data_IF_516611850395
#
_entry.id   IF_516611850395
#
_cell.length_a   1.000
_cell.length_b   1.000
_cell.length_c   1.000
_cell.angle_alpha   90.00
_cell.angle_beta   90.00
_cell.angle_gamma   90.00
#
_symmetry.space_group_name_H-M   'P 1'
#
loop_
_entity.id
_entity.type
_entity.pdbx_description
1 polymer ?
#
# COMPACT_ATOMS: atom_id res chain seq x y z
N UNK A 1 -10.52 6.93 -13.61
CA UNK A 1 -9.63 7.00 -14.72
C UNK A 1 -9.88 8.00 -16.23
N UNK A 2 -11.12 8.47 -16.49
CA UNK A 2 -11.44 9.43 -17.61
C UNK A 2 -9.88 10.53 -17.91
N UNK A 3 -9.83 11.50 -16.20
CA UNK A 3 -9.50 12.03 -16.08
C UNK A 3 -8.01 12.05 -15.97
N UNK A 4 -7.59 10.55 -15.67
CA UNK A 4 -5.91 10.15 -14.90
C UNK A 4 -5.56 9.91 -16.41
N UNK A 5 -6.22 9.56 -17.40
CA UNK A 5 -6.08 9.07 -18.58
C UNK A 5 -5.28 10.82 -19.89
N UNK A 6 -6.66 11.81 -19.10
CA UNK A 6 -6.15 12.76 -19.84
C UNK A 6 -5.45 13.71 -19.54
N UNK A 7 -4.73 13.36 -18.45
CA UNK A 7 -3.77 14.08 -17.69
C UNK A 7 -2.47 13.15 -17.97
N UNK A 8 -2.49 11.75 -18.49
CA UNK A 8 -1.17 10.96 -18.75
C UNK A 8 -0.93 11.89 -19.87
N UNK A 9 -1.43 12.25 -21.08
CA UNK A 9 -1.23 12.74 -22.39
C UNK A 9 -0.09 13.91 -22.63
N UNK A 10 0.33 14.58 -21.44
CA UNK A 10 1.09 15.65 -20.92
C UNK A 10 1.38 16.50 -22.20
N UNK A 11 0.19 17.41 -22.75
CA UNK A 11 0.33 17.76 -24.17
C UNK A 11 1.06 19.36 -24.10
N UNK A 12 1.45 19.44 -22.67
CA UNK A 12 2.26 20.85 -22.62
C UNK A 12 3.46 20.69 -21.65
N UNK A 13 4.23 21.24 -21.69
CA UNK A 13 6.27 21.71 -21.42
C UNK A 13 5.51 21.41 -19.88
N UNK A 14 4.93 22.46 -19.45
CA UNK A 14 4.67 22.50 -17.97
C UNK A 14 3.13 22.78 -17.97
N UNK A 15 2.31 22.81 -16.87
CA UNK A 15 0.80 23.15 -16.36
C UNK A 15 -0.06 22.32 -16.93
N UNK A 16 -0.12 20.89 -16.86
CA UNK A 16 -0.63 19.49 -17.41
C UNK A 16 -1.79 19.72 -16.34
N UNK A 17 -1.24 19.39 -15.04
CA UNK A 17 -2.36 19.25 -13.68
C UNK A 17 -3.37 20.34 -13.49
N UNK A 18 -2.85 21.35 -13.85
CA UNK A 18 -3.85 22.85 -13.97
C UNK A 18 -4.44 23.16 -14.92
N UNK A 19 -4.15 22.39 -16.12
CA UNK A 19 -4.88 22.55 -17.36
C UNK A 19 -6.15 21.16 -17.40
N UNK A 20 -5.78 20.14 -16.88
CA UNK A 20 -6.34 19.16 -16.38
C UNK A 20 -7.82 19.27 -15.72
N UNK A 21 -7.32 20.11 -14.33
CA UNK A 21 -8.32 20.73 -13.51
C UNK A 21 -9.41 21.54 -14.27
N UNK A 22 -8.69 22.50 -14.77
CA UNK A 22 -9.58 23.50 -15.67
C UNK A 22 -10.60 23.05 -16.35
N UNK A 23 -10.13 22.19 -17.52
CA UNK A 23 -10.79 20.93 -18.30
C UNK A 23 -11.71 20.25 -17.27
N UNK A 24 -11.87 19.63 -16.82
CA UNK A 24 -12.52 18.92 -15.47
C UNK A 24 -14.19 19.48 -15.13
N UNK A 25 -13.45 20.57 -14.75
CA UNK A 25 -14.32 21.65 -14.17
C UNK A 25 -15.44 21.84 -15.83
N UNK A 26 -14.98 22.33 -16.50
CA UNK A 26 -15.67 22.70 -17.46
C UNK A 26 -16.86 21.76 -18.21
N UNK A 27 -15.96 20.52 -18.26
CA UNK A 27 -16.78 19.34 -18.57
C UNK A 27 -18.14 18.88 -17.52
N UNK A 28 -17.88 18.70 -16.46
CA UNK A 28 -18.61 18.56 -15.47
C UNK A 28 -19.48 19.64 -15.79
N UNK A 29 -19.22 20.87 -15.76
CA UNK A 29 -20.64 21.83 -15.91
C UNK A 29 -21.46 21.60 -16.82
N UNK A 30 -20.89 21.24 -17.78
CA UNK A 30 -21.70 20.62 -19.70
C UNK A 30 -22.38 19.65 -18.90
N UNK A 31 -22.32 18.53 -18.10
CA UNK A 31 -23.30 17.80 -17.25
C UNK A 31 -24.63 18.17 -16.42
N UNK A 32 -24.42 19.94 -16.06
CA UNK A 32 -24.81 20.38 -14.97
C UNK A 32 -24.59 20.70 -13.69
N UNK A 33 -23.69 20.55 -13.58
CA UNK A 33 -22.90 20.10 -12.06
C UNK A 33 -22.53 21.59 -11.51
N UNK A 34 -22.63 21.62 -10.41
CA UNK A 34 -22.30 23.44 -9.86
C UNK A 34 -21.01 22.80 -9.15
N UNK A 35 -19.65 22.90 -9.75
CA UNK A 35 -18.36 22.84 -9.50
C UNK A 35 -17.66 24.18 -9.19
N UNK A 36 -17.71 24.17 -8.28
CA UNK A 36 -16.54 25.26 -7.02
C UNK A 36 -15.04 24.57 -7.64
N UNK A 37 -14.67 26.14 -8.24
CA UNK A 37 -12.84 25.91 -8.54
C UNK A 37 -11.84 25.75 -7.20
N UNK A 38 -12.50 26.53 -6.00
CA UNK A 38 -12.44 26.38 -4.83
C UNK A 38 -11.47 24.98 -4.29
N UNK A 39 -12.25 24.11 -4.78
CA UNK A 39 -11.39 22.82 -4.00
C UNK A 39 -10.37 22.42 -4.49
N UNK A 40 -10.28 22.63 -5.83
CA UNK A 40 -8.93 22.65 -6.68
C UNK A 40 -8.09 23.85 -6.43
N UNK A 41 -8.16 24.89 -5.71
CA UNK A 41 -7.33 25.79 -5.23
C UNK A 41 -7.02 24.75 -3.73
N UNK A 42 -7.21 24.94 -3.27
CA UNK A 42 -7.50 24.58 -1.86
C UNK A 42 -6.36 22.88 -1.91
N UNK A 43 -6.89 22.00 -2.69
CA UNK A 43 -6.35 20.70 -2.56
C UNK A 43 -5.24 20.44 -4.26
N UNK A 44 -4.89 21.81 -4.43
CA UNK A 44 -3.80 21.12 -5.90
C UNK A 44 -3.07 20.34 -5.58
N UNK A 45 -2.28 20.23 -4.61
CA UNK A 45 -1.09 19.33 -4.06
C UNK A 45 -1.76 17.80 -4.18
N UNK A 46 -2.75 17.94 -3.48
CA UNK A 46 -3.52 16.46 -3.18
C UNK A 46 -4.19 16.09 -4.63
N UNK A 47 -4.59 16.95 -5.31
CA UNK A 47 -5.29 16.39 -6.97
C UNK A 47 -4.18 16.12 -7.41
N UNK A 48 -2.78 17.10 -7.62
CA UNK A 48 -1.94 16.30 -8.39
C UNK A 48 -1.23 15.39 -8.18
N UNK A 49 -0.98 14.58 -6.93
CA UNK A 49 -0.57 13.88 -6.25
C UNK A 49 -1.55 12.17 -6.59
N UNK A 50 -2.36 12.38 -6.06
CA UNK A 50 -3.62 11.77 -6.56
C UNK A 50 -3.90 11.53 -8.15
N UNK A 51 -3.25 12.01 -8.55
CA UNK A 51 -3.00 12.02 -10.57
C UNK A 51 -1.60 11.20 -10.49
N UNK A 52 -0.54 11.37 -10.28
CA UNK A 52 0.70 10.59 -9.96
C UNK A 52 0.18 9.30 -9.46
N UNK A 53 -0.54 9.24 -8.46
CA UNK A 53 -1.18 7.74 -8.21
C UNK A 53 -1.82 7.10 -8.75
N UNK A 54 -2.58 7.56 -9.52
CA UNK A 54 -3.61 6.79 -10.71
C UNK A 54 -2.93 6.25 -11.69
N UNK A 55 -1.83 6.58 -11.93
CA UNK A 55 -0.85 6.22 -12.96
C UNK A 55 0.81 6.09 -12.38
N UNK A 56 1.08 5.64 -11.53
CA UNK A 56 2.66 4.93 -10.39
C UNK A 56 2.70 3.51 -10.78
N UNK A 57 2.94 2.86 -11.14
CA UNK A 57 3.66 1.68 -11.07
C UNK A 57 5.36 1.35 -10.80
N UNK A 58 5.16 0.65 -10.03
CA UNK A 58 6.39 0.19 -9.56
C UNK A 58 6.91 -1.15 -8.93
N UNK A 59 6.93 -2.01 -9.90
CA UNK A 59 7.40 -3.71 -9.46
C UNK A 59 8.18 -3.82 -9.16
N UNK A 60 9.12 -3.65 -8.63
CA UNK A 60 10.69 -3.93 -7.63
C UNK A 60 10.04 -2.80 -5.82
N UNK A 61 9.02 -2.10 -6.11
CA UNK A 61 8.53 -2.27 -4.85
C UNK A 61 7.04 -2.42 -4.21
N UNK A 62 7.11 -3.25 -5.36
CA UNK A 62 5.08 -4.18 -5.47
C UNK A 62 4.29 -3.08 -5.19
N UNK A 63 4.62 -1.85 -5.58
CA UNK A 63 3.43 -0.24 -6.18
C UNK A 63 2.56 -0.13 -7.14
N UNK A 64 1.60 -0.42 -7.18
CA UNK A 64 0.17 -0.50 -8.15
C UNK A 64 -0.43 0.77 -8.34
N UNK A 65 -0.85 1.16 -9.46
CA UNK A 65 -1.60 2.24 -9.64
C UNK A 65 -3.18 2.31 -8.57
N UNK A 66 -3.30 3.05 -7.89
CA UNK A 66 -4.37 3.31 -6.97
C UNK A 66 -4.81 4.80 -7.13
N UNK A 67 -6.40 4.61 -7.70
CA UNK A 67 -7.22 5.85 -7.91
C UNK A 67 -8.01 5.90 -6.86
N UNK A 68 -7.95 5.49 -6.16
CA UNK A 68 -8.68 5.51 -4.73
C UNK A 68 -8.71 6.84 -4.31
N UNK A 69 -7.35 7.07 -4.61
CA UNK A 69 -7.25 8.87 -3.97
C UNK A 69 -7.63 9.80 -5.03
N UNK A 70 -8.05 9.88 -6.35
CA UNK A 70 -8.41 10.67 -7.51
C UNK A 70 -10.14 10.36 -6.92
N UNK A 71 -10.50 9.32 -6.47
CA UNK A 71 -12.09 9.29 -6.21
C UNK A 71 -12.12 9.96 -5.05
N UNK A 72 -11.61 10.23 -4.26
CA UNK A 72 -12.16 10.57 -3.28
C UNK A 72 -12.06 12.03 -3.06
N UNK A 73 -11.05 12.94 -3.87
CA UNK A 73 -11.14 13.94 -4.15
C UNK A 73 -12.61 14.22 -5.19
N UNK A 74 -12.95 13.61 -6.31
CA UNK A 74 -14.05 14.02 -7.05
C UNK A 74 -15.44 13.46 -6.01
N UNK A 75 -15.41 12.32 -5.08
CA UNK A 75 -16.19 12.34 -4.23
C UNK A 75 -16.97 13.68 -3.61
N UNK A 76 -15.49 14.04 -3.09
CA UNK A 76 -16.07 15.54 -2.66
C UNK A 76 -16.10 16.54 -3.20
N UNK A 77 -15.89 16.71 -4.21
CA UNK A 77 -16.16 18.05 -5.32
C UNK A 77 -17.69 17.30 -5.88
N UNK A 78 -18.20 16.44 -5.66
CA UNK A 78 -19.24 16.20 -6.36
C UNK A 78 -20.74 16.29 -5.47
N UNK A 79 -20.31 15.55 -4.58
CA UNK A 79 -21.00 15.31 -3.26
C UNK A 79 -21.16 16.14 -2.38
N UNK A 80 -20.30 17.35 -2.48
CA UNK A 80 -19.91 18.68 -1.15
C UNK A 80 -19.53 17.60 0.54
N UNK A 81 -19.04 16.09 0.04
CA UNK A 81 -18.78 15.28 1.07
C UNK A 81 -17.11 16.23 1.57
N UNK A 82 -17.20 15.95 3.08
CA UNK A 82 -15.71 16.23 3.95
C UNK A 82 -14.47 15.67 3.97
N UNK A 83 -14.62 14.33 3.22
CA UNK A 83 -13.51 13.77 3.29
C UNK A 83 -11.73 14.33 3.54
N UNK A 84 -11.03 13.73 4.39
CA UNK A 84 -9.55 14.32 4.74
C UNK A 84 -8.99 13.96 3.27
N UNK A 85 -8.36 14.71 3.01
CA UNK A 85 -7.61 14.46 1.30
C UNK A 85 -6.46 15.07 2.26
N UNK A 86 -5.45 14.32 3.04
CA UNK A 86 -4.06 14.69 3.22
C UNK A 86 -3.31 14.07 2.36
N UNK A 87 -2.15 14.96 1.89
CA UNK A 87 -1.23 14.42 0.83
C UNK A 87 0.05 13.56 1.40
N UNK A 88 -0.16 13.50 2.83
CA UNK A 88 0.88 12.59 2.89
C UNK A 88 0.85 11.08 2.85
N UNK A 89 -0.53 10.61 2.49
CA UNK A 89 -0.68 9.06 2.18
C UNK A 89 -1.01 9.22 0.68
N UNK A 90 -0.55 10.15 -0.18
CA UNK A 90 -0.28 9.88 -1.57
C UNK A 90 0.70 9.20 -1.74
N UNK A 91 1.73 9.88 -0.65
CA UNK A 91 3.45 9.17 -0.64
C UNK A 91 3.33 7.75 -0.51
N UNK A 92 4.59 7.30 -2.15
CA UNK A 92 4.26 5.96 -1.48
C UNK A 92 5.34 5.10 -0.85
N UNK A 93 6.11 5.63 0.16
CA UNK A 93 7.03 5.95 1.68
C UNK A 93 6.19 5.26 2.63
N UNK A 94 4.69 6.03 2.53
CA UNK A 94 3.78 5.73 3.50
C UNK A 94 2.74 5.10 3.17
N UNK A 95 2.48 4.35 1.58
CA UNK A 95 1.50 3.09 2.07
C UNK A 95 2.51 2.00 2.56
N UNK A 96 3.55 2.24 2.27
CA UNK A 96 4.56 0.71 3.13
C UNK A 96 3.91 0.51 4.52
N UNK A 97 4.19 2.03 5.45
CA UNK A 97 3.78 2.01 6.59
C UNK A 97 2.57 1.92 6.85
N UNK A 98 1.46 1.82 5.65
CA UNK A 98 -0.07 2.11 5.95
C UNK A 98 -0.53 0.48 5.58
N UNK A 99 -0.19 -0.09 4.96
CA UNK A 99 -0.03 -1.47 4.52
C UNK A 99 0.34 -2.43 5.88
N UNK A 100 1.53 -1.66 6.68
CA UNK A 100 1.95 -2.15 7.90
C UNK A 100 1.07 -1.63 8.95
N UNK A 101 0.11 -0.65 9.38
CA UNK A 101 -0.51 -0.53 9.92
C UNK A 101 -2.43 -0.79 9.91
N UNK A 102 -2.80 -1.66 9.03
CA UNK A 102 -3.70 -2.57 8.89
C UNK A 102 -3.06 -4.17 9.22
N UNK A 103 -2.36 -4.58 9.32
CA UNK A 103 -1.58 -5.52 10.42
C UNK A 103 -1.44 -4.94 11.51
N UNK A 104 -2.04 -5.16 12.96
CA UNK A 104 -1.45 -4.84 14.24
C UNK A 104 0.14 -5.02 13.80
N UNK A 105 0.85 -3.90 14.05
CA UNK A 105 2.59 -3.95 13.81
C UNK A 105 3.37 -4.86 14.84
N UNK A 106 3.20 -5.85 13.51
CA UNK A 106 4.35 -6.38 13.83
C UNK A 106 5.23 -6.26 12.65
N UNK A 107 6.89 -5.92 13.01
CA UNK A 107 7.68 -5.50 12.29
C UNK A 107 8.48 -7.04 12.01
N UNK A 108 7.71 -7.54 10.85
CA UNK A 108 8.37 -8.48 10.40
C UNK A 108 9.20 -8.39 9.52
N UNK A 109 10.30 -8.98 9.16
CA UNK A 109 11.07 -8.68 7.84
C UNK A 109 10.07 -9.62 6.87
N UNK A 110 10.84 -9.70 5.73
CA UNK A 110 10.36 -10.53 4.80
C UNK A 110 10.11 -11.72 4.95
N UNK A 111 11.27 -12.41 5.16
CA UNK A 111 11.68 -13.28 5.63
C UNK A 111 10.95 -13.91 6.44
N UNK A 112 10.98 -13.36 8.33
CA UNK A 112 10.13 -13.85 9.19
C UNK A 112 8.40 -13.54 8.52
N UNK A 113 7.89 -12.76 7.75
CA UNK A 113 6.45 -12.70 7.37
C UNK A 113 6.47 -14.41 6.50
N UNK A 114 7.69 -14.59 5.65
CA UNK A 114 7.34 -15.89 5.11
C UNK A 114 7.50 -17.44 5.77
N UNK A 115 8.06 -17.42 6.98
CA UNK A 115 8.11 -18.18 8.16
C UNK A 115 6.75 -18.14 9.03
N UNK A 116 6.47 -16.93 9.38
CA UNK A 116 5.17 -16.69 9.75
C UNK A 116 4.21 -17.61 9.10
N UNK A 117 3.96 -17.49 7.63
CA UNK A 117 3.12 -17.91 6.81
C UNK A 117 3.16 -19.65 6.96
N UNK A 118 4.36 -19.86 6.98
CA UNK A 118 4.07 -21.71 6.88
C UNK A 118 4.11 -21.90 7.74
N UNK A 119 4.03 -21.67 8.88
CA UNK A 119 4.05 -22.10 10.62
C UNK A 119 2.59 -22.29 10.84
N UNK A 120 1.99 -20.97 10.25
CA UNK A 120 0.18 -21.16 10.16
C UNK A 120 -0.61 -22.00 9.27
N UNK A 121 -0.02 -22.20 8.52
CA UNK A 121 -0.30 -23.45 7.24
C UNK A 121 -0.27 -24.63 7.64
N UNK A 122 1.42 -24.99 8.49
CA UNK A 122 1.49 -26.57 9.27
C UNK A 122 2.36 -25.99 10.26
N UNK A 123 1.95 -26.06 11.43
CA UNK A 123 2.51 -25.69 12.46
C UNK A 123 3.70 -26.60 13.33
N UNK A 124 4.11 -28.07 12.32
CA UNK A 124 4.79 -29.14 12.16
C UNK A 124 5.53 -29.08 11.61
N UNK A 125 5.95 -27.95 10.81
CA UNK A 125 7.01 -27.84 9.39
C UNK A 125 8.23 -27.65 10.18
N UNK A 126 9.25 -28.63 9.95
CA UNK A 126 10.66 -28.87 10.14
C UNK A 126 11.43 -27.43 9.40
N UNK A 127 12.47 -27.05 9.98
CA UNK A 127 13.71 -26.07 9.63
C UNK A 127 13.84 -26.54 8.22
N UNK A 128 14.38 -27.68 8.14
CA UNK A 128 14.40 -28.03 6.72
C UNK A 128 13.79 -27.68 5.85
N UNK A 129 12.28 -28.01 5.96
CA UNK A 129 11.36 -27.64 5.20
C UNK A 129 11.63 -26.03 4.94
N UNK A 130 11.42 -25.24 5.49
CA UNK A 130 11.29 -23.60 5.75
C UNK A 130 12.29 -23.56 4.79
N UNK A 131 13.79 -23.95 5.02
CA UNK A 131 14.75 -23.48 4.03
C UNK A 131 14.96 -23.82 3.09
N UNK A 132 13.75 -24.77 2.37
CA UNK A 132 13.28 -25.04 1.15
C UNK A 132 12.57 -24.56 0.47
N UNK A 133 11.46 -23.87 0.85
CA UNK A 133 10.33 -23.28 0.53
C UNK A 133 10.79 -21.75 0.67
N UNK A 134 11.59 -20.98 1.32
CA UNK A 134 11.83 -19.79 1.74
C UNK A 134 13.83 -19.66 0.67
N UNK A 135 14.02 -20.70 -0.14
CA UNK A 135 15.50 -20.64 -1.04
C UNK A 135 16.31 -20.04 -0.34
N UNK A 136 16.62 -20.44 1.07
CA UNK A 136 17.38 -19.93 2.14
C UNK A 136 18.57 -20.98 2.41
N UNK A 137 19.31 -21.02 3.03
CA UNK A 137 20.67 -21.96 3.93
C UNK A 137 19.89 -22.22 5.22
N UNK A 138 19.69 -23.77 5.51
CA UNK A 138 19.63 -24.12 7.17
C UNK A 138 20.09 -23.06 7.97
N UNK A 139 21.24 -23.00 7.95
CA UNK A 139 21.77 -21.40 8.66
C UNK A 139 21.31 -20.54 8.73
N UNK A 140 20.69 -20.41 8.48
CA UNK A 140 20.29 -18.62 8.02
C UNK A 140 18.90 -18.95 8.47
N UNK A 141 17.88 -20.17 8.17
CA UNK A 141 16.28 -20.04 9.07
C UNK A 141 16.50 -20.14 10.27
N UNK A 142 17.60 -21.21 10.72
CA UNK A 142 17.98 -21.37 12.13
C UNK A 142 18.20 -20.23 12.78
N UNK A 143 18.98 -19.20 12.51
CA UNK A 143 18.90 -17.79 12.60
C UNK A 143 17.93 -17.18 12.89
N UNK A 144 17.23 -16.62 12.07
CA UNK A 144 15.82 -16.09 12.06
C UNK A 144 14.96 -16.76 12.87
N UNK A 145 14.33 -18.01 13.29
CA UNK A 145 13.73 -18.83 13.92
C UNK A 145 14.19 -18.68 15.78
N UNK A 146 15.69 -18.14 15.79
CA UNK A 146 15.81 -18.43 17.10
C UNK A 146 15.84 -16.55 17.57
N UNK A 147 15.75 -15.39 16.79
CA UNK A 147 15.73 -14.07 16.60
C UNK A 147 14.41 -14.33 16.83
N UNK A 148 12.63 -14.33 15.96
CA UNK A 148 11.74 -14.93 16.31
C UNK A 148 11.37 -15.44 17.81
N UNK A 149 11.88 -16.08 17.99
CA UNK A 149 11.64 -16.60 19.37
C UNK A 149 12.00 -16.06 20.84
N UNK A 150 13.20 -15.02 20.65
CA UNK A 150 13.73 -14.10 21.28
C UNK A 150 12.67 -13.03 21.32
N UNK A 151 11.76 -12.88 20.01
CA UNK A 151 11.09 -11.82 20.22
C UNK A 151 9.75 -12.10 20.27
N UNK A 152 9.61 -12.98 20.91
CA UNK A 152 8.11 -13.82 21.12
C UNK A 152 7.15 -14.42 20.62
N UNK A 153 7.91 -14.35 19.17
CA UNK A 153 7.17 -14.04 17.81
C UNK A 153 6.49 -15.39 17.73
N UNK A 154 7.13 -16.35 17.97
CA UNK A 154 7.37 -17.84 17.38
C UNK A 154 7.45 -18.59 19.06
N UNK A 155 6.97 -19.79 19.23
CA UNK A 155 6.94 -20.42 20.37
C UNK A 155 7.02 -22.14 20.23
N UNK A 156 7.90 -23.01 20.40
CA UNK A 156 8.53 -24.02 20.58
C UNK A 156 7.73 -25.17 21.51
N UNK A 157 5.89 -25.96 21.52
CA UNK A 157 5.51 -26.82 22.24
C UNK A 157 5.82 -28.15 22.00
N UNK A 158 5.88 -28.80 23.48
CA UNK A 158 6.04 -30.27 23.06
C UNK A 158 7.39 -30.68 23.00
N UNK A 159 8.53 -30.52 22.94
CA UNK A 159 9.38 -30.74 22.65
C UNK A 159 10.36 -31.69 21.38
N UNK A 160 11.79 -31.46 21.39
CA UNK A 160 12.07 -31.91 19.92
C UNK A 160 11.65 -33.08 19.20
N UNK A 161 11.13 -34.19 19.67
CA UNK A 161 10.42 -34.90 18.87
C UNK A 161 8.84 -34.77 18.19
N UNK A 162 8.30 -33.62 18.78
CA UNK A 162 6.95 -33.85 18.20
C UNK A 162 6.49 -32.28 18.69
N UNK A 163 7.34 -31.09 18.73
CA UNK A 163 7.63 -30.21 18.52
C UNK A 163 6.47 -29.40 17.66
N UNK A 164 5.56 -28.17 17.65
CA UNK A 164 5.09 -27.85 17.17
C UNK A 164 5.22 -26.12 17.33
N UNK A 165 5.48 -25.37 16.08
CA UNK A 165 5.51 -23.97 16.60
C UNK A 165 3.81 -23.18 16.48
N UNK A 166 3.96 -22.39 17.66
CA UNK A 166 2.87 -21.48 18.17
C UNK A 166 3.43 -20.14 17.63
N UNK A 167 2.61 -19.22 16.84
CA UNK A 167 2.77 -18.11 16.12
C UNK A 167 1.87 -17.14 16.91
N UNK A 168 2.90 -16.26 17.67
CA UNK A 168 1.84 -15.60 18.81
C UNK A 168 0.99 -13.89 18.08
N UNK A 169 0.02 -14.00 18.20
CA UNK A 169 -0.24 -13.23 17.45
C UNK A 169 -0.61 -11.84 17.60
#
# INVERSE_FOLDING_TARGET
RFTSNIWQVHPFCEGNTRTTAVFIIKYLRTFGFNINDEVFAENSWYFRNSLVRANYKNFEKNVFEDTSFLEKFFYNLLTHSNYELKNRYTHIDNIQSANENNSKCNNYTLEEQAIINILKNNSATTQEEISKQINKSLRTVKTYMAEMQEKGLIERKNGKKNGKWIVSD
#
